data_IF_718676742593
#
_entry.id   IF_718676742593
#
_cell.length_a   1.000
_cell.length_b   1.000
_cell.length_c   1.000
_cell.angle_alpha   90.00
_cell.angle_beta   90.00
_cell.angle_gamma   90.00
#
_symmetry.space_group_name_H-M   'P 1'
#
loop_
_entity.id
_entity.type
_entity.pdbx_description
1 polymer ?
#
# COMPACT_ATOMS: atom_id res chain seq x y z
N UNK A 1 25.68 -18.86 -36.21
CA UNK A 1 24.84 -19.47 -35.60
C UNK A 1 24.07 -18.19 -34.35
N UNK A 2 23.21 -17.70 -34.19
CA UNK A 2 23.37 -16.77 -32.93
C UNK A 2 22.73 -17.79 -31.87
N UNK A 3 23.33 -17.77 -30.67
CA UNK A 3 22.97 -18.45 -29.59
C UNK A 3 21.80 -17.77 -28.76
N UNK A 4 22.31 -16.39 -28.32
CA UNK A 4 21.12 -15.42 -27.77
C UNK A 4 21.35 -14.31 -28.26
N UNK A 5 20.32 -14.05 -28.67
CA UNK A 5 20.12 -12.12 -29.27
C UNK A 5 20.04 -11.21 -28.61
N UNK A 6 19.42 -11.39 -27.05
CA UNK A 6 19.33 -10.50 -26.62
C UNK A 6 20.16 -10.47 -24.84
N UNK A 7 21.41 -11.04 -25.40
CA UNK A 7 22.21 -11.22 -24.41
C UNK A 7 23.04 -9.95 -23.56
N UNK A 8 23.20 -10.17 -22.75
CA UNK A 8 23.58 -9.31 -21.62
C UNK A 8 25.64 -9.67 -21.49
N UNK A 9 26.41 -8.81 -20.95
CA UNK A 9 27.12 -8.40 -20.63
C UNK A 9 27.44 -9.75 -19.36
N UNK A 10 28.20 -10.86 -19.61
CA UNK A 10 28.16 -12.11 -18.76
C UNK A 10 29.81 -11.85 -18.04
N UNK A 11 29.59 -12.14 -16.47
CA UNK A 11 31.02 -12.34 -16.15
C UNK A 11 32.01 -13.50 -16.12
N UNK A 12 33.25 -13.44 -15.76
CA UNK A 12 33.83 -14.57 -16.28
C UNK A 12 33.83 -15.76 -14.96
N UNK A 13 33.71 -16.95 -15.28
CA UNK A 13 33.15 -17.53 -14.41
C UNK A 13 31.72 -17.73 -13.72
N UNK A 14 31.16 -17.47 -14.58
CA UNK A 14 29.59 -17.74 -14.40
C UNK A 14 28.87 -18.75 -14.38
N UNK A 15 28.46 -19.60 -13.41
CA UNK A 15 27.82 -20.59 -12.83
C UNK A 15 27.36 -21.01 -14.18
N UNK A 16 26.75 -22.86 -14.68
CA UNK A 16 26.07 -22.62 -15.43
C UNK A 16 25.76 -22.20 -16.72
N UNK A 17 26.37 -21.20 -17.17
CA UNK A 17 26.36 -20.53 -18.39
C UNK A 17 26.83 -20.98 -19.73
N UNK A 18 28.02 -21.90 -19.83
CA UNK A 18 28.11 -22.75 -20.41
C UNK A 18 26.71 -24.19 -20.91
N UNK A 19 26.37 -24.54 -19.66
CA UNK A 19 25.06 -25.81 -19.72
C UNK A 19 24.17 -24.66 -20.73
N UNK A 20 23.27 -23.61 -20.22
CA UNK A 20 22.32 -22.94 -20.42
C UNK A 20 22.12 -22.43 -21.62
N UNK A 21 24.08 -22.00 -21.90
CA UNK A 21 23.73 -21.72 -23.82
C UNK A 21 23.99 -23.04 -24.78
N UNK A 22 24.33 -24.07 -24.03
CA UNK A 22 24.02 -25.49 -24.45
C UNK A 22 22.46 -25.70 -24.62
N UNK A 23 21.80 -25.81 -23.99
CA UNK A 23 20.32 -26.24 -23.22
C UNK A 23 19.87 -24.63 -24.46
N UNK A 24 19.80 -23.46 -24.58
CA UNK A 24 19.60 -23.22 -25.24
C UNK A 24 19.70 -23.32 -26.66
N UNK A 25 20.89 -23.53 -26.87
CA UNK A 25 21.07 -24.04 -28.76
C UNK A 25 20.62 -25.21 -28.77
N UNK A 26 20.55 -25.97 -27.75
CA UNK A 26 20.15 -27.64 -28.64
C UNK A 26 19.06 -28.77 -27.95
N UNK A 27 17.96 -27.88 -26.93
CA UNK A 27 16.77 -28.09 -26.32
C UNK A 27 16.01 -27.98 -27.00
N UNK A 28 15.02 -28.73 -26.09
CA UNK A 28 13.56 -28.68 -26.83
C UNK A 28 12.89 -27.08 -26.13
N UNK A 29 12.15 -26.94 -27.43
CA UNK A 29 10.85 -25.63 -27.07
C UNK A 29 10.95 -24.90 -25.75
N UNK A 30 10.28 -25.71 -25.12
CA UNK A 30 9.90 -25.50 -23.66
C UNK A 30 11.66 -25.22 -22.52
N UNK A 31 12.71 -26.39 -22.74
CA UNK A 31 13.93 -26.40 -22.32
C UNK A 31 14.67 -25.00 -22.93
N UNK A 32 14.92 -24.55 -23.61
CA UNK A 32 15.48 -23.53 -24.42
C UNK A 32 14.80 -21.46 -23.94
N UNK A 33 13.08 -21.91 -23.72
CA UNK A 33 12.30 -21.35 -23.47
C UNK A 33 12.70 -21.02 -21.53
N UNK A 34 12.98 -21.61 -21.03
CA UNK A 34 13.45 -22.10 -19.46
C UNK A 34 14.85 -21.14 -19.27
N UNK A 35 15.72 -21.96 -20.17
CA UNK A 35 17.45 -20.99 -20.09
C UNK A 35 17.10 -19.33 -20.28
N UNK A 36 16.80 -19.23 -21.33
CA UNK A 36 16.27 -17.89 -22.13
C UNK A 36 15.86 -17.38 -21.04
N UNK A 37 14.80 -17.34 -20.19
CA UNK A 37 14.26 -17.20 -19.15
C UNK A 37 15.36 -16.89 -18.08
N UNK A 38 16.07 -17.98 -17.56
CA UNK A 38 17.00 -17.97 -16.56
C UNK A 38 18.26 -16.92 -16.65
N UNK A 39 18.09 -16.82 -18.41
CA UNK A 39 20.05 -15.94 -18.79
C UNK A 39 19.67 -14.41 -18.52
N UNK A 40 17.86 -14.01 -19.15
CA UNK A 40 18.38 -11.85 -18.66
C UNK A 40 17.73 -12.01 -17.77
N UNK A 41 17.65 -10.58 -17.03
CA UNK A 41 17.88 -10.08 -15.62
C UNK A 41 16.53 -9.72 -15.28
N UNK A 42 15.58 -9.31 -16.30
CA UNK A 42 14.35 -8.95 -15.86
C UNK A 42 13.59 -9.81 -15.13
N UNK A 43 12.26 -9.28 -14.38
CA UNK A 43 11.52 -10.16 -14.12
C UNK A 43 10.82 -11.91 -14.99
N UNK A 44 10.15 -10.99 -15.74
CA UNK A 44 9.56 -11.89 -17.54
C UNK A 44 9.97 -10.92 -18.36
N UNK A 45 10.07 -12.34 -19.59
CA UNK A 45 10.08 -11.36 -20.75
C UNK A 45 8.47 -12.07 -21.66
N UNK A 46 8.06 -11.04 -22.14
CA UNK A 46 6.90 -11.20 -23.18
C UNK A 46 6.93 -12.23 -24.38
N UNK A 47 5.55 -12.38 -24.14
CA UNK A 47 5.50 -13.60 -25.61
C UNK A 47 5.94 -13.15 -26.82
N UNK A 48 6.39 -12.26 -27.53
CA UNK A 48 6.94 -11.47 -28.79
C UNK A 48 8.87 -11.88 -28.54
N UNK A 49 9.13 -11.31 -27.40
CA UNK A 49 10.13 -11.54 -27.32
C UNK A 49 10.68 -12.95 -26.98
N UNK A 50 10.28 -14.21 -26.34
CA UNK A 50 10.35 -15.28 -26.82
C UNK A 50 10.16 -15.82 -27.55
N UNK A 51 9.69 -15.54 -28.32
CA UNK A 51 8.84 -16.11 -30.35
C UNK A 51 10.72 -15.84 -30.66
N UNK A 52 10.47 -14.33 -30.74
CA UNK A 52 12.02 -14.09 -31.23
C UNK A 52 13.01 -14.60 -30.78
N UNK A 53 13.47 -14.97 -29.99
CA UNK A 53 14.61 -15.06 -29.26
C UNK A 53 15.25 -16.52 -29.42
N UNK A 54 13.92 -17.36 -29.59
CA UNK A 54 14.06 -18.77 -29.87
C UNK A 54 13.73 -18.98 -31.22
N UNK A 55 12.89 -18.63 -31.96
CA UNK A 55 12.24 -18.66 -33.38
C UNK A 55 11.04 -19.49 -33.66
N UNK A 56 10.62 -19.06 -32.40
CA UNK A 56 9.06 -20.31 -31.85
C UNK A 56 8.09 -20.34 -32.88
N UNK A 57 7.70 -21.41 -33.20
CA UNK A 57 5.74 -21.17 -33.93
C UNK A 57 4.94 -21.23 -32.84
N UNK A 58 3.67 -21.03 -33.24
CA UNK A 58 2.64 -20.89 -32.09
C UNK A 58 2.43 -21.99 -31.47
N UNK A 59 2.65 -23.43 -31.97
CA UNK A 59 2.59 -24.36 -31.26
C UNK A 59 3.33 -24.30 -30.91
N UNK A 60 4.79 -24.60 -30.69
CA UNK A 60 5.70 -24.99 -29.86
C UNK A 60 5.54 -23.72 -28.57
N UNK A 61 5.25 -22.55 -28.52
CA UNK A 61 5.07 -21.66 -27.94
C UNK A 61 3.92 -21.84 -26.85
N UNK A 62 2.85 -22.65 -27.20
CA UNK A 62 1.85 -23.34 -26.50
C UNK A 62 2.73 -24.48 -25.36
N UNK A 63 3.85 -24.96 -25.87
CA UNK A 63 4.24 -25.95 -25.12
C UNK A 63 5.26 -25.26 -23.82
N UNK A 64 5.81 -23.97 -23.84
CA UNK A 64 5.86 -23.67 -23.25
C UNK A 64 5.74 -23.09 -22.13
N UNK A 65 4.44 -22.35 -22.20
CA UNK A 65 3.53 -22.26 -20.79
C UNK A 65 3.06 -23.54 -20.52
N UNK A 66 3.31 -24.75 -20.49
CA UNK A 66 3.16 -25.81 -19.85
C UNK A 66 4.49 -26.17 -19.06
N UNK A 67 5.99 -26.00 -19.46
CA UNK A 67 6.95 -26.19 -19.28
C UNK A 67 7.13 -26.28 -17.39
N UNK A 68 8.07 -27.42 -16.79
CA UNK A 68 8.17 -27.54 -15.84
C UNK A 68 9.55 -26.32 -15.78
N UNK A 69 9.32 -25.80 -14.31
CA UNK A 69 9.93 -24.91 -13.81
C UNK A 69 9.36 -22.74 -14.94
N UNK A 70 8.96 -23.09 -15.84
CA UNK A 70 8.39 -21.93 -16.19
C UNK A 70 6.78 -21.70 -15.98
N UNK A 71 7.04 -20.41 -15.81
CA UNK A 71 5.48 -19.88 -15.09
C UNK A 71 4.84 -18.70 -15.86
N UNK A 72 3.96 -18.44 -16.77
CA UNK A 72 3.38 -17.95 -17.05
C UNK A 72 2.23 -17.01 -16.22
N UNK A 73 2.29 -15.75 -17.29
CA UNK A 73 2.11 -14.64 -16.69
C UNK A 73 0.73 -13.78 -17.28
N UNK A 74 -0.70 -13.39 -16.94
CA UNK A 74 -0.92 -14.02 -15.95
C UNK A 74 -1.23 -15.16 -15.47
N UNK A 75 -0.97 -16.06 -16.45
CA UNK A 75 -2.30 -17.17 -16.30
C UNK A 75 -1.69 -18.68 -17.47
N UNK A 76 -1.60 -19.83 -17.59
CA UNK A 76 -1.27 -20.71 -18.38
C UNK A 76 -2.53 -20.68 -19.56
N UNK A 77 -3.56 -20.47 -19.48
CA UNK A 77 -5.03 -20.16 -20.52
C UNK A 77 -4.55 -19.14 -21.48
N UNK A 78 -3.83 -17.51 -21.49
CA UNK A 78 -4.12 -16.76 -22.14
C UNK A 78 -2.10 -15.42 -21.08
N UNK A 79 -1.36 -16.91 -21.36
CA UNK A 79 0.24 -15.66 -20.94
C UNK A 79 0.26 -14.55 -22.08
N UNK A 80 0.31 -13.78 -21.42
CA UNK A 80 1.15 -12.57 -22.23
C UNK A 80 3.02 -12.61 -21.56
N UNK A 81 3.14 -13.09 -20.79
CA UNK A 81 4.74 -13.02 -20.57
C UNK A 81 5.04 -14.61 -19.52
N UNK A 82 6.46 -14.79 -20.04
CA UNK A 82 6.76 -15.78 -18.64
C UNK A 82 8.07 -15.80 -18.35
N UNK A 83 7.69 -16.27 -16.75
CA UNK A 83 9.33 -16.16 -15.95
C UNK A 83 8.94 -17.62 -15.55
N UNK A 84 10.36 -17.86 -15.12
CA UNK A 84 10.72 -18.70 -13.97
C UNK A 84 10.64 -19.33 -12.67
N UNK A 85 9.88 -20.24 -11.87
CA UNK A 85 9.28 -20.74 -10.92
C UNK A 85 10.67 -20.14 -9.93
N UNK A 86 11.85 -20.33 -10.40
CA UNK A 86 12.93 -19.82 -9.70
C UNK A 86 12.89 -18.17 -9.56
N UNK A 87 12.62 -17.23 -10.69
CA UNK A 87 12.63 -16.14 -10.11
C UNK A 87 11.24 -15.68 -9.39
N UNK A 88 10.30 -16.37 -9.57
CA UNK A 88 8.82 -16.41 -8.81
C UNK A 88 9.23 -16.32 -6.93
N UNK A 89 10.08 -17.36 -6.60
CA UNK A 89 10.28 -17.97 -5.47
C UNK A 89 11.33 -16.36 -4.92
N UNK A 90 12.38 -15.80 -5.73
CA UNK A 90 13.12 -15.13 -5.19
C UNK A 90 12.43 -14.02 -5.21
N UNK A 91 11.28 -13.83 -5.65
CA UNK A 91 10.55 -12.07 -6.01
C UNK A 91 9.94 -12.10 -5.04
N UNK A 92 9.05 -13.82 -4.39
CA UNK A 92 8.20 -13.63 -3.50
C UNK A 92 8.61 -13.54 -2.08
N UNK A 93 10.19 -13.75 -1.91
CA UNK A 93 10.91 -13.64 -0.53
C UNK A 93 11.64 -12.73 -0.22
N UNK A 94 12.03 -12.10 -1.53
CA UNK A 94 12.10 -10.92 -1.51
C UNK A 94 10.98 -9.23 -1.06
N UNK A 95 9.86 -9.65 -1.62
CA UNK A 95 8.83 -8.84 -1.83
C UNK A 95 8.27 -9.29 0.44
N UNK A 96 8.65 -10.24 0.65
CA UNK A 96 7.73 -10.46 2.38
C UNK A 96 8.95 -10.38 2.80
N UNK A 97 10.67 -10.37 2.48
CA UNK A 97 11.31 -9.67 3.47
C UNK A 97 11.26 -8.20 3.49
N UNK A 98 11.09 -7.35 2.17
CA UNK A 98 10.54 -5.93 2.16
C UNK A 98 9.76 -5.41 3.34
N UNK A 99 8.56 -6.51 2.70
CA UNK A 99 7.23 -5.61 3.77
C UNK A 99 7.80 -6.34 5.29
N UNK A 100 8.05 -7.00 5.41
CA UNK A 100 8.29 -7.44 7.19
C UNK A 100 9.65 -6.52 7.54
N UNK A 101 10.66 -6.07 6.77
CA UNK A 101 11.51 -5.05 7.59
C UNK A 101 11.30 -3.69 7.61
N UNK A 102 10.11 -3.51 6.54
CA UNK A 102 8.98 -2.35 6.78
C UNK A 102 8.39 -2.47 8.10
N UNK A 103 7.53 -3.48 8.11
CA UNK A 103 6.63 -3.33 9.57
C UNK A 103 7.83 -3.53 10.80
N UNK A 104 8.93 -4.66 11.04
CA UNK A 104 9.80 -4.04 11.82
C UNK A 104 10.09 -2.44 12.31
N UNK A 105 10.46 -1.89 11.19
CA UNK A 105 11.25 -0.62 11.26
C UNK A 105 9.85 0.57 11.63
N UNK A 106 8.75 0.35 10.80
CA UNK A 106 7.35 1.49 11.25
C UNK A 106 6.46 0.63 11.14
N UNK A 107 6.46 -0.17 12.79
CA UNK A 107 5.33 -0.85 13.31
C UNK A 107 3.70 -0.85 13.35
N UNK A 108 3.99 1.10 13.29
CA UNK A 108 2.57 1.73 13.48
C UNK A 108 1.98 2.17 12.08
N UNK A 109 2.85 1.88 10.49
CA UNK A 109 2.34 2.10 9.88
C UNK A 109 1.47 0.77 9.42
N UNK A 110 0.22 1.06 8.45
CA UNK A 110 -0.56 -0.28 8.46
C UNK A 110 -0.64 -1.25 7.52
N UNK A 111 0.76 -0.72 6.29
CA UNK A 111 0.90 -1.57 5.09
C UNK A 111 1.85 -0.78 4.17
N UNK A 112 2.76 -1.42 3.61
CA UNK A 112 3.50 -0.96 2.74
C UNK A 112 2.68 -0.11 1.33
N UNK A 113 3.31 0.85 0.74
CA UNK A 113 2.42 1.58 -0.86
C UNK A 113 3.34 0.70 -2.19
N UNK A 114 2.39 0.21 -2.61
CA UNK A 114 2.75 -0.79 -3.82
C UNK A 114 3.84 -0.33 -4.83
N UNK A 115 3.89 1.02 -4.97
CA UNK A 115 4.27 1.49 -5.83
C UNK A 115 6.04 1.78 -5.13
N UNK A 116 6.19 2.24 -3.48
CA UNK A 116 6.83 2.08 -2.72
C UNK A 116 7.54 0.75 -2.60
N UNK A 117 6.79 -0.11 -2.15
CA UNK A 117 7.41 -1.78 -2.85
C UNK A 117 8.12 -2.36 -3.73
N UNK A 118 7.49 -2.02 -4.59
CA UNK A 118 7.98 -2.14 -6.04
C UNK A 118 9.29 -1.71 -6.56
N UNK A 119 9.75 -0.55 -5.99
CA UNK A 119 10.57 -0.16 -6.61
C UNK A 119 12.17 -0.37 -5.78
N UNK A 120 11.47 -1.29 -4.61
CA UNK A 120 12.62 -1.46 -3.19
C UNK A 120 13.11 -3.23 -4.16
N UNK A 121 12.49 -3.74 -4.88
CA UNK A 121 12.68 -5.08 -5.39
C UNK A 121 13.97 -5.10 -6.03
N UNK A 122 14.56 -6.29 -6.32
CA UNK A 122 16.25 -6.60 -7.01
C UNK A 122 15.60 -6.83 -8.85
N UNK A 123 14.33 -7.04 -8.94
CA UNK A 123 13.85 -7.02 -10.21
C UNK A 123 13.27 -5.79 -10.50
N UNK A 124 13.70 -6.09 -12.08
CA UNK A 124 12.73 -4.66 -12.54
C UNK A 124 11.29 -5.12 -12.91
N UNK A 125 10.42 -4.68 -12.48
CA UNK A 125 9.03 -5.32 -13.01
C UNK A 125 7.67 -4.28 -12.98
N UNK A 126 7.73 -4.68 -14.62
CA UNK A 126 6.65 -3.74 -15.14
C UNK A 126 5.34 -3.75 -14.06
N UNK A 127 4.30 -2.21 -13.68
CA UNK A 127 3.21 -2.24 -12.94
C UNK A 127 2.00 -3.32 -12.79
N UNK A 128 2.02 -3.75 -14.06
CA UNK A 128 1.33 -4.65 -14.32
C UNK A 128 1.75 -5.92 -13.62
N UNK A 129 2.61 -6.44 -13.88
CA UNK A 129 3.51 -8.02 -13.54
C UNK A 129 3.34 -7.65 -12.50
N UNK A 130 3.54 -6.57 -11.66
CA UNK A 130 4.22 -6.44 -10.34
C UNK A 130 2.89 -6.41 -9.73
N UNK A 131 1.75 -6.05 -10.22
CA UNK A 131 -0.05 -6.45 -9.38
C UNK A 131 -0.53 -7.50 -9.47
N UNK A 132 -0.15 -8.33 -10.52
CA UNK A 132 -0.31 -9.73 -10.65
C UNK A 132 0.35 -10.73 -9.52
N UNK A 133 1.72 -10.43 -9.48
CA UNK A 133 2.23 -10.94 -8.43
C UNK A 133 1.89 -10.96 -6.69
N UNK A 134 1.88 -9.40 -6.45
CA UNK A 134 0.87 -9.11 -5.46
C UNK A 134 -0.73 -9.79 -5.56
N UNK A 135 -1.17 -9.89 -6.40
CA UNK A 135 -3.19 -10.82 -5.96
C UNK A 135 -2.53 -12.20 -5.86
N UNK A 136 -1.69 -12.96 -6.84
CA UNK A 136 -1.03 -14.04 -6.08
C UNK A 136 -0.65 -14.31 -4.87
N UNK A 137 0.12 -13.36 -4.13
CA UNK A 137 0.15 -13.47 -2.93
C UNK A 137 -0.89 -13.65 -2.02
N UNK A 138 -1.71 -12.69 -2.27
CA UNK A 138 -2.91 -12.32 -1.54
C UNK A 138 -3.58 -14.10 -1.68
N UNK A 139 -3.98 -14.29 -2.75
CA UNK A 139 -4.46 -15.13 -2.90
C UNK A 139 -3.62 -16.71 -2.35
N UNK A 140 -3.28 -16.21 -1.90
CA UNK A 140 -2.14 -17.31 -1.23
C UNK A 140 -2.39 -17.06 0.21
N UNK A 141 -3.06 -16.19 0.65
CA UNK A 141 -2.89 -15.48 2.09
C UNK A 141 -1.35 -15.01 2.57
N UNK A 142 -0.58 -14.70 2.10
CA UNK A 142 1.13 -14.42 1.91
C UNK A 142 0.93 -12.99 2.26
N UNK A 143 -0.09 -12.12 1.44
CA UNK A 143 0.28 -10.84 2.12
C UNK A 143 -1.20 -10.34 1.83
N UNK A 144 -1.82 -9.06 2.64
CA UNK A 144 -2.96 -8.64 2.65
C UNK A 144 -3.16 -7.21 1.89
N UNK A 145 -4.30 -7.04 1.11
CA UNK A 145 -4.26 -5.61 0.61
C UNK A 145 -5.00 -4.97 0.89
N UNK A 146 -4.91 -3.72 0.95
CA UNK A 146 -6.36 -2.88 1.60
C UNK A 146 -5.72 -1.22 0.66
N UNK A 147 -6.36 -1.10 -0.41
CA UNK A 147 -6.31 -0.31 -1.91
C UNK A 147 -4.92 -0.62 -2.27
N UNK A 148 -4.32 0.72 -2.04
CA UNK A 148 -2.78 0.71 -2.50
C UNK A 148 -1.63 -0.03 -1.37
N UNK A 149 -2.39 -0.32 -0.03
CA UNK A 149 -1.15 -0.42 0.87
C UNK A 149 -1.26 -2.21 0.61
N UNK A 150 -0.01 -2.63 1.03
CA UNK A 150 0.18 -4.04 1.39
C UNK A 150 0.41 -4.16 2.96
N UNK A 151 0.06 -5.64 3.45
CA UNK A 151 0.44 -5.86 4.80
C UNK A 151 0.93 -7.36 4.89
N UNK A 152 1.53 -7.70 5.77
CA UNK A 152 1.74 -9.00 6.52
C UNK A 152 0.08 -9.29 7.32
N UNK A 153 -0.33 -10.55 6.72
CA UNK A 153 -1.24 -11.09 7.10
C UNK A 153 -1.54 -10.90 8.57
N UNK A 154 -0.30 -11.29 9.33
CA UNK A 154 -0.31 -11.13 11.34
C UNK A 154 0.05 -9.75 11.34
N UNK A 155 0.26 -8.93 10.65
CA UNK A 155 0.74 -7.52 11.26
C UNK A 155 -0.64 -6.82 11.58
N UNK A 156 -0.85 -6.51 12.63
CA UNK A 156 -1.85 -5.45 13.01
C UNK A 156 -0.81 -4.33 13.62
N UNK A 157 -1.43 -3.28 13.83
CA UNK A 157 -1.10 -2.26 14.34
C UNK A 157 -1.55 -2.10 15.52
N UNK A 158 0.00 -2.27 17.02
CA UNK A 158 -0.99 -2.75 17.83
C UNK A 158 0.17 -1.66 18.70
N UNK A 159 0.03 -1.37 19.85
CA UNK A 159 0.96 -0.28 20.59
C UNK A 159 1.29 -1.33 21.84
N UNK A 160 2.69 -1.41 22.12
CA UNK A 160 2.92 -1.75 22.98
C UNK A 160 2.79 -1.48 24.80
N UNK A 161 3.07 -1.92 25.73
CA UNK A 161 2.35 -1.63 27.32
C UNK A 161 2.55 -0.09 27.49
N UNK A 162 3.65 -0.16 27.15
CA UNK A 162 3.99 1.70 27.19
C UNK A 162 3.37 2.83 26.59
N UNK A 163 2.86 2.39 24.87
CA UNK A 163 2.29 2.84 23.75
C UNK A 163 0.57 2.98 24.33
N UNK A 164 0.06 1.71 25.42
CA UNK A 164 -1.26 1.74 25.52
C UNK A 164 -1.61 2.96 26.59
N UNK A 165 -0.71 2.69 27.73
CA UNK A 165 -0.91 3.83 28.66
C UNK A 165 -0.60 5.04 28.05
N UNK A 166 0.01 5.38 27.12
CA UNK A 166 -0.43 6.80 26.43
C UNK A 166 -1.48 6.75 25.54
N UNK A 167 -1.97 5.90 24.99
CA UNK A 167 -2.95 6.03 24.50
C UNK A 167 -4.14 6.46 25.15
N UNK A 168 -4.06 5.58 26.30
CA UNK A 168 -5.70 5.63 27.43
C UNK A 168 -5.28 7.57 27.75
N UNK A 169 -4.16 8.10 27.89
CA UNK A 169 -3.73 9.14 28.33
C UNK A 169 -4.16 10.21 27.23
N UNK A 170 -4.08 9.44 25.95
CA UNK A 170 -4.27 10.61 24.59
C UNK A 170 -6.28 10.85 24.74
N UNK A 171 -6.18 9.13 24.13
CA UNK A 171 -7.95 9.43 24.82
C UNK A 171 -8.72 9.68 25.49
N UNK A 172 -8.01 9.79 26.80
CA UNK A 172 -9.15 10.50 27.96
C UNK A 172 -8.88 12.27 27.85
N UNK A 173 -7.76 12.74 27.07
CA UNK A 173 -7.73 14.19 26.95
C UNK A 173 -8.81 14.60 26.10
N UNK A 174 -8.55 13.69 24.49
CA UNK A 174 -9.41 14.15 24.09
C UNK A 174 -10.80 14.46 24.18
N UNK A 175 -11.64 13.00 24.87
CA UNK A 175 -12.41 12.98 24.76
C UNK A 175 -13.06 14.13 26.20
N UNK A 176 -12.50 14.68 26.98
CA UNK A 176 -12.72 15.60 28.13
C UNK A 176 -12.96 16.61 27.39
N UNK A 177 -11.93 17.30 26.35
CA UNK A 177 -11.78 18.24 25.40
C UNK A 177 -12.92 18.67 24.30
N UNK A 178 -13.68 17.48 24.04
CA UNK A 178 -14.92 17.69 23.52
C UNK A 178 -14.53 18.23 22.23
N UNK A 179 -15.09 19.70 21.58
CA UNK A 179 -15.40 20.12 20.94
C UNK A 179 -13.83 21.54 20.73
N UNK A 180 -13.07 21.18 21.70
CA UNK A 180 -11.74 22.14 21.85
C UNK A 180 -10.59 21.51 22.16
N UNK A 181 -10.07 20.17 21.36
CA UNK A 181 -8.96 19.76 21.67
C UNK A 181 -8.02 20.37 21.69
N UNK A 182 -6.76 20.08 22.57
CA UNK A 182 -5.44 20.75 22.30
C UNK A 182 -5.19 20.18 21.27
N UNK A 183 -3.99 21.31 20.74
CA UNK A 183 -3.06 20.48 19.25
C UNK A 183 -1.84 19.99 20.36
N UNK A 184 -1.11 19.63 19.07
CA UNK A 184 0.48 18.79 19.24
C UNK A 184 1.25 19.06 20.02
N UNK A 185 1.31 20.56 20.48
CA UNK A 185 2.13 21.23 21.19
C UNK A 185 2.02 21.15 22.38
N UNK A 186 0.32 21.77 22.74
CA UNK A 186 -0.05 21.49 23.81
C UNK A 186 -0.46 20.04 24.43
N UNK A 187 -0.41 19.04 23.77
CA UNK A 187 -0.18 17.23 24.15
C UNK A 187 0.77 17.15 24.91
N UNK A 188 2.40 17.69 23.57
CA UNK A 188 3.59 17.40 24.29
C UNK A 188 3.94 17.98 25.25
N UNK A 189 3.49 19.64 25.62
CA UNK A 189 3.32 20.29 27.15
C UNK A 189 2.57 19.32 28.52
N UNK A 190 1.63 18.52 27.72
CA UNK A 190 1.02 18.36 28.93
C UNK A 190 1.14 16.72 29.29
N UNK A 191 1.81 16.21 28.21
CA UNK A 191 2.04 14.75 28.59
C UNK A 191 3.78 14.38 28.84
N UNK A 192 4.40 15.31 28.48
CA UNK A 192 5.94 15.21 28.89
C UNK A 192 6.54 14.54 27.92
N UNK A 193 6.44 14.41 26.57
CA UNK A 193 6.37 12.98 25.83
C UNK A 193 6.89 13.94 24.36
N UNK A 194 7.80 13.20 23.66
CA UNK A 194 8.18 13.52 22.30
C UNK A 194 6.99 13.57 21.57
N UNK A 195 6.94 14.76 20.38
CA UNK A 195 5.89 14.89 19.82
C UNK A 195 5.75 13.33 18.58
N UNK A 196 6.69 12.69 18.37
CA UNK A 196 6.96 11.85 17.29
C UNK A 196 6.04 10.76 17.96
N UNK A 197 6.29 10.24 19.44
CA UNK A 197 5.65 9.39 20.24
C UNK A 197 4.34 9.38 20.24
N UNK A 198 3.87 10.69 20.23
CA UNK A 198 2.48 11.21 20.55
C UNK A 198 2.08 10.36 19.11
N UNK A 199 2.33 11.27 17.73
CA UNK A 199 1.92 11.09 16.92
C UNK A 199 2.02 9.25 16.29
N UNK A 200 2.63 8.91 16.96
CA UNK A 200 2.76 7.30 16.62
C UNK A 200 1.74 6.38 17.55
N UNK A 201 1.52 7.22 18.75
CA UNK A 201 0.38 6.19 19.09
C UNK A 201 -1.00 6.79 18.72
N UNK A 202 -1.15 8.44 18.33
CA UNK A 202 -2.30 8.94 17.30
C UNK A 202 -2.70 8.58 16.44
N UNK A 203 -1.60 7.79 15.51
CA UNK A 203 -1.94 7.21 14.01
C UNK A 203 -2.55 5.90 14.69
N UNK A 204 -2.29 4.97 15.70
CA UNK A 204 -3.14 3.72 16.16
C UNK A 204 -4.55 4.09 16.28
N UNK A 205 -4.31 4.86 17.62
CA UNK A 205 -5.71 5.74 17.77
C UNK A 205 -6.67 5.77 16.84
N UNK A 206 -6.20 6.71 15.41
CA UNK A 206 -7.12 6.58 14.18
C UNK A 206 -7.44 5.31 13.73
N UNK A 207 -6.65 4.74 13.31
CA UNK A 207 -6.47 3.36 12.78
C UNK A 207 -7.75 1.97 13.81
N UNK A 208 -7.77 2.41 14.80
CA UNK A 208 -8.53 1.70 15.90
C UNK A 208 -10.05 2.64 15.61
N UNK A 209 -10.29 3.91 14.97
CA UNK A 209 -11.17 4.33 15.06
C UNK A 209 -11.94 5.73 16.48
N UNK A 210 -10.57 5.43 17.28
CA UNK A 210 -11.04 6.30 18.29
C UNK A 210 -10.60 7.81 18.28
N UNK A 211 -9.65 8.29 17.50
CA UNK A 211 -9.86 9.28 17.13
C UNK A 211 -9.97 9.96 15.75
N UNK A 212 -10.10 11.44 15.67
CA UNK A 212 -10.11 11.27 14.13
C UNK A 212 -9.10 12.82 13.70
N UNK A 213 -8.10 12.47 12.91
CA UNK A 213 -7.74 13.46 12.56
C UNK A 213 -8.28 14.96 11.47
N UNK A 214 -8.56 15.65 12.59
CA UNK A 214 -9.37 16.93 11.78
C UNK A 214 -8.38 18.05 10.78
N UNK A 215 -7.66 18.36 11.50
CA UNK A 215 -5.99 18.54 10.96
C UNK A 215 -4.85 17.94 11.01
N UNK A 216 -3.92 18.52 10.13
CA UNK A 216 -2.45 17.75 10.54
C UNK A 216 -1.97 18.00 12.02
N UNK A 217 -2.17 19.23 12.66
CA UNK A 217 -2.18 18.88 14.06
C UNK A 217 -3.24 19.37 15.22
N UNK A 218 -4.04 18.69 14.78
CA UNK A 218 -5.41 19.06 15.70
C UNK A 218 -6.22 16.91 15.32
N UNK A 219 -6.44 16.39 16.41
CA UNK A 219 -7.12 15.35 16.63
C UNK A 219 -8.75 15.35 17.57
N UNK A 220 -9.48 14.99 16.86
CA UNK A 220 -11.02 14.92 17.74
C UNK A 220 -10.99 13.55 18.65
N UNK A 221 -11.98 13.35 19.28
CA UNK A 221 -11.89 12.12 20.34
C UNK A 221 -13.32 11.64 18.82
N UNK A 222 -13.53 10.10 18.85
CA UNK A 222 -14.73 9.65 17.86
C UNK A 222 -15.83 10.15 18.28
N UNK A 223 -15.93 10.12 19.26
CA UNK A 223 -17.64 10.64 19.79
C UNK A 223 -18.17 12.09 19.62
N UNK A 224 -17.14 13.19 20.12
CA UNK A 224 -16.92 14.29 20.46
C UNK A 224 -17.19 14.73 17.99
N UNK A 225 -15.96 13.89 17.30
CA UNK A 225 -16.64 14.30 15.96
C UNK A 225 -17.72 14.11 15.59
N UNK A 226 -18.23 13.09 16.17
CA UNK A 226 -19.65 12.40 15.92
C UNK A 226 -21.09 13.47 16.05
N UNK A 227 -20.56 13.65 17.16
CA UNK A 227 -21.72 14.93 17.66
C UNK A 227 -21.37 16.19 16.98
N UNK A 228 -20.45 16.37 16.39
CA UNK A 228 -19.99 18.03 15.88
C UNK A 228 -20.57 17.18 14.43
N UNK A 229 -21.08 16.04 13.74
CA UNK A 229 -21.63 15.86 12.54
C UNK A 229 -23.04 15.80 12.52
N UNK A 230 -23.22 14.93 13.70
CA UNK A 230 -24.47 15.59 14.17
C UNK A 230 -25.75 16.77 14.54
N UNK A 231 -24.64 17.43 14.88
CA UNK A 231 -25.31 19.20 15.11
C UNK A 231 -25.04 19.66 13.67
N UNK A 232 -23.92 19.50 12.98
CA UNK A 232 -23.78 20.29 10.93
C UNK A 232 -25.25 19.36 10.93
N UNK A 233 -25.51 18.29 10.21
CA UNK A 233 -26.72 17.71 9.71
C UNK A 233 -27.88 17.87 10.20
N UNK A 234 -27.90 18.40 11.42
CA UNK A 234 -29.47 18.78 12.46
C UNK A 234 -29.86 19.81 11.72
N UNK A 235 -28.79 20.84 11.74
CA UNK A 235 -28.78 21.95 11.55
C UNK A 235 -29.06 22.04 10.06
N UNK A 236 -28.15 21.78 9.31
CA UNK A 236 -28.17 21.71 8.01
C UNK A 236 -30.36 21.04 7.56
N UNK A 237 -30.39 19.99 7.82
CA UNK A 237 -31.83 19.31 7.79
C UNK A 237 -33.02 20.79 8.25
N UNK A 238 -32.48 21.60 9.11
CA UNK A 238 -33.64 22.53 9.23
C UNK A 238 -33.77 23.79 8.66
N UNK A 239 -32.76 24.24 8.13
CA UNK A 239 -32.21 25.91 7.71
C UNK A 239 -31.77 25.57 6.45
N UNK A 240 -31.29 24.18 5.72
CA UNK A 240 -31.03 23.87 4.67
C UNK A 240 -28.98 24.28 4.57
N UNK A 241 -28.57 25.24 5.03
CA UNK A 241 -27.48 25.47 5.23
C UNK A 241 -26.98 25.81 6.64
N UNK A 242 -25.78 26.12 6.45
CA UNK A 242 -24.49 26.27 7.95
C UNK A 242 -23.60 27.07 7.41
N UNK A 243 -23.29 28.32 8.11
CA UNK A 243 -22.19 29.11 8.04
C UNK A 243 -21.22 28.86 9.05
N UNK A 244 -19.67 28.96 8.88
CA UNK A 244 -18.42 28.85 10.04
C UNK A 244 -18.72 29.49 11.80
N UNK A 245 -19.60 30.61 11.30
CA UNK A 245 -20.47 31.75 12.44
C UNK A 245 -21.35 30.52 13.28
N UNK A 246 -22.20 30.03 12.64
CA UNK A 246 -23.73 29.73 13.00
C UNK A 246 -22.35 28.28 13.94
N UNK A 247 -21.89 27.59 13.01
CA UNK A 247 -21.43 26.36 14.00
C UNK A 247 -20.72 26.52 15.18
N UNK A 248 -20.00 27.57 14.93
CA UNK A 248 -18.72 27.91 16.02
C UNK A 248 -19.72 28.25 17.21
N UNK A 249 -20.77 28.65 17.17
CA UNK A 249 -22.05 29.19 18.29
C UNK A 249 -22.94 27.62 18.77
N UNK A 250 -22.69 26.78 18.15
CA UNK A 250 -23.52 25.81 18.44
C UNK A 250 -22.67 24.76 18.71
N UNK A 251 -21.29 24.77 18.66
CA UNK A 251 -20.01 24.08 19.76
C UNK A 251 -19.77 24.80 20.73
N UNK A 252 -19.99 25.98 20.83
CA UNK A 252 -19.49 26.95 22.09
C UNK A 252 -18.00 27.10 21.86
N UNK A 253 -17.59 27.02 20.57
CA UNK A 253 -15.79 26.83 20.85
C UNK A 253 -15.49 27.98 20.06
N UNK A 254 -14.21 28.41 19.24
CA UNK A 254 -13.44 29.52 18.37
C UNK A 254 -13.52 29.23 17.12
N UNK A 255 -13.54 29.87 16.11
CA UNK A 255 -13.75 30.23 15.09
C UNK A 255 -12.91 29.51 14.11
N UNK A 256 -11.33 28.85 14.83
CA UNK A 256 -10.67 28.10 14.27
C UNK A 256 -11.14 26.79 14.58
N UNK A 257 -11.68 26.25 15.46
CA UNK A 257 -12.44 25.10 15.29
C UNK A 257 -13.77 24.51 14.97
N UNK A 258 -14.66 25.48 14.77
CA UNK A 258 -15.81 25.70 13.85
C UNK A 258 -15.01 25.68 11.97
N UNK A 259 -14.12 25.96 11.86
CA UNK A 259 -13.22 26.26 10.79
C UNK A 259 -13.11 25.03 10.28
N UNK A 260 -12.06 24.28 10.82
CA UNK A 260 -11.23 23.82 10.70
C UNK A 260 -12.27 22.27 10.79
N UNK A 261 -13.35 22.17 11.60
CA UNK A 261 -14.10 20.62 11.13
C UNK A 261 -14.86 20.88 9.84
N UNK A 262 -15.25 21.91 9.73
CA UNK A 262 -16.13 22.25 8.45
C UNK A 262 -15.51 21.84 7.42
N UNK A 263 -13.95 21.85 7.36
CA UNK A 263 -13.12 21.95 6.10
C UNK A 263 -13.25 20.35 6.50
N UNK A 264 -13.17 19.65 7.15
CA UNK A 264 -13.23 18.21 7.46
C UNK A 264 -14.07 17.64 6.90
N UNK A 265 -15.45 18.38 7.21
CA UNK A 265 -16.79 17.62 7.05
C UNK A 265 -16.91 17.94 5.23
N UNK A 266 -15.81 19.02 4.67
CA UNK A 266 -16.22 18.86 3.21
C UNK A 266 -15.34 17.90 2.29
N UNK A 267 -13.63 18.05 2.97
CA UNK A 267 -12.95 16.79 2.72
C UNK A 267 -13.78 14.84 2.66
N UNK A 268 -14.40 15.25 3.96
CA UNK A 268 -14.49 13.82 4.30
C UNK A 268 -16.16 13.58 3.41
N UNK A 269 -16.44 14.75 2.61
CA UNK A 269 -18.27 14.39 1.60
C UNK A 269 -19.75 14.28 2.86
N UNK A 270 -19.42 14.97 4.17
CA UNK A 270 -20.47 15.22 4.77
C UNK A 270 -21.28 16.16 4.17
N UNK A 271 -20.50 17.69 3.91
CA UNK A 271 -21.08 18.57 3.06
C UNK A 271 -20.10 19.37 2.22
N UNK A 272 -20.87 20.20 1.45
CA UNK A 272 -19.99 20.31 -0.07
C UNK A 272 -20.42 22.18 0.47
N UNK A 273 -19.22 22.73 0.37
CA UNK A 273 -19.21 24.68 0.36
C UNK A 273 -19.76 25.22 -0.68
N UNK A 274 -20.36 26.28 -0.67
CA UNK A 274 -20.90 27.13 -1.31
C UNK A 274 -20.65 28.42 -1.14
N UNK A 275 -19.60 29.32 -1.71
CA UNK A 275 -18.72 30.52 -1.28
C UNK A 275 -18.67 30.11 0.44
N UNK A 276 -19.55 31.04 1.35
CA UNK A 276 -19.70 30.84 2.93
C UNK A 276 -20.18 29.89 3.34
N UNK A 277 -21.41 29.29 2.31
CA UNK A 277 -22.32 28.88 3.17
C UNK A 277 -21.89 26.82 2.90
N UNK A 278 -22.46 25.94 3.87
CA UNK A 278 -22.14 24.70 3.41
C UNK A 278 -23.53 24.06 3.54
N UNK A 279 -23.64 23.31 2.46
CA UNK A 279 -24.69 22.05 2.63
C UNK A 279 -24.59 20.62 2.32
N UNK A 280 -25.46 20.16 3.06
CA UNK A 280 -25.46 18.51 3.12
C UNK A 280 -25.32 17.62 2.02
N UNK A 281 -24.38 17.64 1.25
CA UNK A 281 -23.92 16.33 0.38
C UNK A 281 -24.92 15.77 -0.09
N UNK A 282 -25.86 16.14 -1.10
CA UNK A 282 -26.88 14.63 -1.32
C UNK A 282 -26.16 13.24 -2.35
#
# INVERSE_FOLDING_TARGET
MVVHPFANRHRRGEGDLEERLGTLRAGTPPAAARAFLELIPEFASDRATVTQALNLRDEELATVATAPGVLPVPDAEAPEAYTTTAKWERLEAEVLGVVSAAHRTHPLVPGLEMESLRTQLSFEVPPRAFRWCVDRLVAAGRLVREESLVRAPEHRVALGAGGRALGGRLEQLLCEARFTPPDLRQLEETLGVARKDILEVLAVLESEGKVVRVMPDLYYARAAADESVALVRTHCRAHGEITAATFRDLIGASRKFAIAFLDWCDRTGVTVRVGDLRKLRR
#
